data_IF_523022084803
#
_entry.id   IF_523022084803
#
_cell.length_a   1.000
_cell.length_b   1.000
_cell.length_c   1.000
_cell.angle_alpha   90.00
_cell.angle_beta   90.00
_cell.angle_gamma   90.00
#
_symmetry.space_group_name_H-M   'P 1'
#
loop_
_entity.id
_entity.type
_entity.pdbx_description
1 polymer ?
#
# COMPACT_ATOMS: atom_id res chain seq x y z
N UNK A 1 -12.75 -16.25 -54.27
CA UNK A 1 -13.56 -15.84 -53.72
C UNK A 1 -13.34 -16.81 -52.57
N UNK A 2 -11.97 -17.19 -52.26
CA UNK A 2 -11.31 -17.90 -50.43
C UNK A 2 -11.13 -16.58 -49.34
N UNK A 3 -10.92 -15.47 -49.44
CA UNK A 3 -10.70 -14.95 -48.85
C UNK A 3 -11.91 -14.02 -47.68
N UNK A 4 -13.28 -14.10 -48.30
CA UNK A 4 -14.34 -13.91 -47.64
C UNK A 4 -14.63 -14.05 -46.54
N UNK A 5 -14.30 -15.14 -46.00
CA UNK A 5 -14.88 -16.37 -44.96
C UNK A 5 -14.00 -15.68 -44.07
N UNK A 6 -12.89 -15.17 -43.95
CA UNK A 6 -11.69 -15.02 -43.16
C UNK A 6 -12.51 -13.45 -42.28
N UNK A 7 -12.07 -12.63 -43.52
CA UNK A 7 -13.58 -11.24 -42.94
C UNK A 7 -14.66 -11.03 -42.37
N UNK A 8 -15.27 -12.02 -42.69
CA UNK A 8 -16.74 -12.12 -41.58
C UNK A 8 -16.49 -12.90 -40.24
N UNK A 9 -15.48 -13.37 -40.25
CA UNK A 9 -14.85 -14.16 -38.97
C UNK A 9 -14.33 -13.02 -37.83
N UNK A 10 -13.52 -12.22 -38.62
CA UNK A 10 -13.06 -11.30 -38.01
C UNK A 10 -13.77 -10.32 -37.49
N UNK A 11 -14.84 -9.74 -38.50
CA UNK A 11 -15.67 -8.62 -38.20
C UNK A 11 -16.40 -9.23 -36.61
N UNK A 12 -16.96 -10.74 -37.19
CA UNK A 12 -17.45 -10.95 -36.32
C UNK A 12 -17.20 -11.05 -34.44
N UNK A 13 -15.74 -11.38 -34.63
CA UNK A 13 -14.92 -11.18 -33.79
C UNK A 13 -14.59 -10.31 -33.19
N UNK A 14 -14.62 -9.08 -33.67
CA UNK A 14 -13.97 -7.53 -33.20
C UNK A 14 -15.65 -7.38 -33.03
N UNK A 15 -16.89 -7.47 -33.34
CA UNK A 15 -18.19 -7.04 -32.72
C UNK A 15 -18.18 -7.57 -31.41
N UNK A 16 -18.26 -9.01 -31.29
CA UNK A 16 -17.82 -9.62 -29.58
C UNK A 16 -16.68 -8.65 -28.49
N UNK A 17 -15.86 -8.48 -29.57
CA UNK A 17 -14.87 -8.24 -28.61
C UNK A 17 -15.55 -6.65 -27.95
N UNK A 18 -15.64 -5.77 -29.08
CA UNK A 18 -16.54 -3.89 -28.62
C UNK A 18 -17.84 -4.83 -28.01
N UNK A 19 -18.79 -5.73 -27.82
CA UNK A 19 -19.51 -6.56 -26.57
C UNK A 19 -19.18 -6.30 -25.31
N UNK A 20 -17.80 -7.21 -25.28
CA UNK A 20 -17.47 -7.70 -23.93
C UNK A 20 -16.77 -6.21 -23.45
N UNK A 21 -16.00 -5.34 -24.29
CA UNK A 21 -15.22 -4.29 -23.71
C UNK A 21 -16.03 -3.27 -23.06
N UNK A 22 -17.72 -3.03 -23.65
CA UNK A 22 -18.90 -2.08 -23.19
C UNK A 22 -19.31 -2.71 -22.34
N UNK A 23 -19.28 -3.88 -22.33
CA UNK A 23 -20.13 -4.65 -20.52
C UNK A 23 -18.99 -5.02 -19.56
N UNK A 24 -17.71 -4.30 -19.62
CA UNK A 24 -17.08 -4.29 -18.95
C UNK A 24 -16.49 -2.47 -18.39
N UNK A 25 -16.95 -1.71 -19.17
CA UNK A 25 -16.32 -0.77 -18.53
C UNK A 25 -18.20 -0.16 -17.99
N UNK A 26 -19.48 -0.70 -18.27
CA UNK A 26 -20.18 -0.99 -17.38
C UNK A 26 -20.43 -1.33 -16.32
N UNK A 27 -19.57 -2.57 -15.98
CA UNK A 27 -19.17 -3.17 -14.90
C UNK A 27 -18.29 -2.19 -13.95
N UNK A 28 -17.22 -1.71 -14.54
CA UNK A 28 -16.31 -0.98 -13.70
C UNK A 28 -17.45 0.90 -13.43
N UNK A 29 -17.89 0.78 -14.46
CA UNK A 29 -18.99 2.35 -13.92
C UNK A 29 -19.91 1.83 -12.58
N UNK A 30 -20.29 0.61 -12.84
CA UNK A 30 -21.66 0.59 -11.49
C UNK A 30 -20.83 0.44 -10.51
N UNK A 31 -19.33 -0.34 -10.43
CA UNK A 31 -18.94 -0.49 -9.30
C UNK A 31 -18.25 0.55 -8.63
N UNK A 32 -17.90 1.71 -9.72
CA UNK A 32 -17.51 2.82 -8.77
C UNK A 32 -19.21 3.51 -8.04
N UNK A 33 -20.06 3.48 -8.46
CA UNK A 33 -21.61 3.68 -7.97
C UNK A 33 -22.41 3.16 -6.70
N UNK A 34 -21.51 1.68 -6.91
CA UNK A 34 -21.81 0.98 -5.42
C UNK A 34 -20.76 1.77 -4.66
N UNK A 35 -19.64 1.69 -4.84
CA UNK A 35 -18.43 2.11 -3.87
C UNK A 35 -19.02 3.58 -3.37
N UNK A 36 -19.15 4.77 -4.48
CA UNK A 36 -20.26 5.74 -3.92
C UNK A 36 -20.95 5.49 -3.14
N UNK A 37 -22.39 4.89 -3.27
CA UNK A 37 -23.18 4.42 -2.29
C UNK A 37 -22.63 3.72 -1.02
N UNK A 38 -21.63 2.98 -0.88
CA UNK A 38 -21.23 2.24 0.28
C UNK A 38 -20.76 3.22 1.14
N UNK A 39 -20.10 4.09 0.51
CA UNK A 39 -18.77 5.33 1.40
C UNK A 39 -20.48 6.24 1.75
N UNK A 40 -21.03 6.85 1.23
CA UNK A 40 -22.28 7.94 1.60
C UNK A 40 -22.97 7.20 2.81
N UNK A 41 -23.18 5.34 2.59
CA UNK A 41 -24.00 5.23 3.74
C UNK A 41 -23.63 5.27 4.72
N UNK A 42 -22.42 5.00 5.23
CA UNK A 42 -21.10 4.75 6.61
C UNK A 42 -21.08 6.64 7.25
N UNK A 43 -21.99 7.77 6.75
CA UNK A 43 -21.58 8.96 6.97
C UNK A 43 -20.07 9.55 6.38
N UNK A 44 -20.05 9.18 5.18
CA UNK A 44 -18.21 9.14 4.58
C UNK A 44 -19.27 10.23 4.15
N UNK A 45 -17.87 11.25 3.77
CA UNK A 45 -17.77 12.55 3.18
C UNK A 45 -18.14 12.71 1.71
N UNK A 46 -18.22 13.74 1.34
CA UNK A 46 -18.79 14.14 -0.17
C UNK A 46 -18.24 13.46 -1.65
N UNK A 47 -18.40 12.57 -1.60
CA UNK A 47 -18.70 12.02 -2.97
C UNK A 47 -19.42 12.92 -4.22
N UNK A 48 -19.97 13.27 -3.67
CA UNK A 48 -21.65 14.29 -4.36
C UNK A 48 -21.27 14.48 -6.01
N UNK A 49 -20.00 14.16 -6.34
CA UNK A 49 -19.66 14.91 -7.62
C UNK A 49 -19.50 13.50 -8.58
N UNK A 50 -19.21 12.06 -8.09
CA UNK A 50 -19.73 11.44 -8.72
C UNK A 50 -21.37 11.34 -9.15
N UNK A 51 -21.59 10.89 -10.35
CA UNK A 51 -23.15 11.32 -10.66
C UNK A 51 -23.71 12.44 -10.93
N UNK A 52 -22.65 13.28 -11.85
CA UNK A 52 -23.38 14.48 -12.11
C UNK A 52 -23.78 14.12 -13.31
N UNK A 53 -25.11 14.72 -13.91
CA UNK A 53 -25.52 14.40 -15.58
C UNK A 53 -24.78 15.90 -16.09
N UNK A 54 -24.42 15.65 -17.20
CA UNK A 54 -24.33 16.91 -18.32
C UNK A 54 -25.54 16.86 -19.20
N UNK A 55 -25.35 17.84 -19.68
CA UNK A 55 -26.44 17.98 -21.09
C UNK A 55 -26.40 17.36 -22.19
N UNK A 56 -25.72 16.41 -22.49
CA UNK A 56 -25.37 15.57 -23.09
C UNK A 56 -25.92 14.09 -22.73
N UNK A 57 -25.95 13.76 -21.92
CA UNK A 57 -26.31 12.73 -21.05
C UNK A 57 -25.28 11.91 -19.95
N UNK A 58 -24.83 10.90 -20.01
CA UNK A 58 -23.89 10.16 -18.92
C UNK A 58 -22.56 11.09 -18.89
N UNK A 59 -22.53 11.30 -17.48
CA UNK A 59 -20.84 11.86 -17.84
C UNK A 59 -19.72 10.95 -17.28
N UNK A 60 -18.52 10.50 -18.05
CA UNK A 60 -17.76 9.84 -18.38
C UNK A 60 -16.92 9.33 -17.31
N UNK A 61 -17.29 8.28 -16.49
CA UNK A 61 -16.58 8.49 -15.15
C UNK A 61 -15.23 8.32 -15.14
N UNK A 62 -14.83 8.03 -16.50
CA UNK A 62 -12.93 8.77 -16.18
C UNK A 62 -12.42 9.96 -15.61
N UNK A 63 -13.79 11.04 -15.86
CA UNK A 63 -13.49 12.62 -15.78
C UNK A 63 -13.82 13.09 -14.10
N UNK A 64 -14.67 11.49 -13.28
CA UNK A 64 -14.63 12.03 -11.96
C UNK A 64 -13.30 11.93 -10.86
N UNK A 65 -13.95 12.98 -10.17
CA UNK A 65 -12.71 13.38 -8.99
C UNK A 65 -12.32 12.05 -8.50
N UNK A 66 -10.33 11.81 -8.36
CA UNK A 66 -9.77 10.98 -8.32
C UNK A 66 -9.73 9.43 -8.81
N UNK A 67 -10.48 9.61 -10.17
CA UNK A 67 -10.51 8.04 -10.86
C UNK A 67 -9.42 8.80 -12.13
N UNK A 68 -9.19 7.67 -12.63
CA UNK A 68 -8.36 7.50 -13.63
C UNK A 68 -7.92 6.75 -14.56
N UNK A 69 -8.52 6.63 -15.79
CA UNK A 69 -8.49 5.70 -16.47
C UNK A 69 -6.94 5.87 -17.60
N UNK A 70 -7.00 4.31 -18.05
CA UNK A 70 -6.11 4.11 -19.38
C UNK A 70 -6.42 4.68 -19.97
N UNK A 71 -5.74 5.33 -20.95
CA UNK A 71 -5.97 5.94 -22.44
C UNK A 71 -6.03 4.98 -23.43
N UNK A 72 -5.91 4.01 -23.44
CA UNK A 72 -5.63 2.74 -24.63
C UNK A 72 -6.94 1.54 -23.99
N UNK A 73 -7.39 1.76 -23.16
CA UNK A 73 -8.55 0.61 -22.73
C UNK A 73 -10.11 1.13 -21.77
N UNK A 74 -9.49 2.49 -21.51
CA UNK A 74 -11.10 3.44 -20.67
C UNK A 74 -11.32 2.48 -19.18
N UNK A 75 -10.01 1.64 -19.23
CA UNK A 75 -10.11 0.83 -18.01
C UNK A 75 -9.83 2.04 -16.37
N UNK A 76 -10.48 1.84 -15.46
CA UNK A 76 -9.81 2.18 -14.40
C UNK A 76 -8.67 1.93 -14.11
N UNK A 77 -7.39 2.55 -13.93
CA UNK A 77 -6.11 2.31 -13.86
C UNK A 77 -5.48 2.78 -12.02
N UNK A 78 -6.42 4.01 -11.51
CA UNK A 78 -6.10 4.53 -10.16
C UNK A 78 -7.61 4.98 -9.67
N UNK A 79 -7.23 5.08 -8.11
CA UNK A 79 -8.53 5.23 -7.82
C UNK A 79 -7.97 6.54 -6.19
N UNK A 80 -8.23 7.71 -6.26
CA UNK A 80 -7.95 7.98 -5.24
C UNK A 80 -9.05 8.98 -4.40
N UNK A 81 -9.46 8.38 -3.18
CA UNK A 81 -10.36 8.33 -2.64
C UNK A 81 -10.62 9.40 -1.22
N UNK A 82 -9.30 9.81 -1.49
CA UNK A 82 -8.88 10.90 -0.34
C UNK A 82 -9.61 11.95 0.26
N UNK A 83 -10.48 11.97 -1.30
CA UNK A 83 -11.45 13.33 -0.54
C UNK A 83 -12.56 13.07 -0.51
N UNK A 84 -12.99 11.66 -0.50
CA UNK A 84 -14.32 11.41 -0.29
C UNK A 84 -14.19 10.96 1.51
N UNK A 85 -13.60 10.96 1.74
CA UNK A 85 -13.20 10.55 3.44
C UNK A 85 -13.29 11.63 4.07
N UNK A 86 -13.30 13.22 3.64
CA UNK A 86 -13.14 14.45 4.55
C UNK A 86 -14.99 14.44 4.97
N UNK A 87 -14.54 14.63 6.81
CA UNK A 87 -16.24 15.11 6.84
C UNK A 87 -17.08 13.98 7.66
N UNK A 88 -16.25 12.92 7.84
CA UNK A 88 -17.13 11.39 7.93
C UNK A 88 -16.88 11.71 9.81
N UNK A 89 -17.37 11.79 10.68
CA UNK A 89 -16.70 11.58 12.05
C UNK A 89 -17.15 9.99 12.87
N UNK A 90 -17.99 8.82 11.94
CA UNK A 90 -18.21 8.05 12.01
C UNK A 90 -17.31 7.03 11.49
N UNK A 91 -16.97 7.21 10.36
CA UNK A 91 -15.84 6.72 9.43
C UNK A 91 -16.37 5.55 8.40
N UNK A 92 -15.89 4.95 7.50
CA UNK A 92 -16.42 3.78 6.57
C UNK A 92 -15.99 3.04 6.73
N UNK A 93 -16.65 2.49 7.27
CA UNK A 93 -16.21 0.46 7.07
C UNK A 93 -16.11 -0.63 6.09
N UNK A 94 -14.50 -0.08 5.41
CA UNK A 94 -13.85 -0.49 4.76
C UNK A 94 -14.36 -1.76 3.99
N UNK A 95 -14.75 -2.16 2.41
CA UNK A 95 -14.95 -3.73 2.35
C UNK A 95 -14.14 -3.56 0.74
N UNK A 96 -12.84 -4.22 0.85
CA UNK A 96 -11.98 -4.49 0.09
C UNK A 96 -12.69 -5.01 -1.55
N UNK A 97 -14.16 -5.96 -1.20
CA UNK A 97 -14.69 -6.46 -2.41
C UNK A 97 -15.09 -5.75 -3.32
N UNK A 98 -15.45 -4.31 -2.48
CA UNK A 98 -16.04 -3.11 -4.07
C UNK A 98 -14.91 -2.88 -4.75
N UNK A 99 -13.78 -3.24 -4.53
CA UNK A 99 -12.34 -2.93 -5.47
C UNK A 99 -12.24 -4.24 -7.01
N UNK A 100 -13.31 -5.42 -6.35
CA UNK A 100 -12.47 -6.40 -7.05
C UNK A 100 -12.77 -6.33 -8.69
N UNK A 101 -14.13 -5.51 -8.98
CA UNK A 101 -14.43 -5.05 -10.57
C UNK A 101 -13.43 -4.31 -11.15
N UNK A 102 -12.62 -3.87 -10.57
CA UNK A 102 -11.14 -3.00 -11.33
C UNK A 102 -10.21 -3.80 -11.32
N UNK A 103 -9.90 -4.61 -12.41
CA UNK A 103 -8.90 -5.74 -13.11
C UNK A 103 -7.81 -4.92 -13.35
N UNK A 104 -7.99 -3.67 -14.19
CA UNK A 104 -6.97 -3.28 -14.32
C UNK A 104 -6.31 -1.98 -13.27
N UNK A 105 -6.99 -1.99 -12.08
CA UNK A 105 -6.29 -1.00 -11.17
C UNK A 105 -4.75 -1.14 -10.99
N UNK A 106 -4.15 0.11 -10.22
CA UNK A 106 -2.59 -0.45 -10.69
C UNK A 106 -2.48 0.97 -9.52
N UNK A 107 -3.43 1.64 -8.79
CA UNK A 107 -3.19 2.65 -7.59
C UNK A 107 -4.56 2.83 -7.15
N UNK A 108 -4.07 2.41 -5.64
CA UNK A 108 -5.18 2.54 -4.77
C UNK A 108 -5.22 3.42 -3.69
N UNK A 109 -5.45 4.94 -3.47
CA UNK A 109 -5.07 5.51 -2.63
C UNK A 109 -6.16 5.54 -1.72
N UNK A 110 -6.24 5.31 -0.41
CA UNK A 110 -7.12 5.69 0.55
C UNK A 110 -6.84 6.13 2.07
N UNK A 111 -5.60 7.17 1.88
CA UNK A 111 -5.48 8.01 2.88
C UNK A 111 -6.45 8.62 3.70
N UNK A 112 -6.65 8.61 4.19
CA UNK A 112 -7.99 9.07 5.19
C UNK A 112 -7.68 8.86 6.82
N UNK A 113 -8.81 10.16 7.49
CA UNK A 113 -8.83 9.94 8.63
C UNK A 113 -9.93 9.33 9.31
N UNK A 114 -10.74 8.25 8.33
CA UNK A 114 -11.76 7.60 8.64
C UNK A 114 -12.18 6.46 8.26
N UNK A 115 -11.04 5.74 7.79
CA UNK A 115 -11.17 3.69 7.27
C UNK A 115 -11.16 3.46 8.99
N UNK A 116 -12.52 2.79 9.18
CA UNK A 116 -12.69 2.22 10.70
C UNK A 116 -12.50 0.64 10.46
N UNK A 117 -12.40 -0.12 12.17
CA UNK A 117 -11.99 -1.56 11.68
C UNK A 117 -10.99 -2.06 12.63
N UNK A 118 -10.51 -1.11 13.12
CA UNK A 118 -9.57 -1.05 14.40
C UNK A 118 -8.01 -1.87 13.60
N UNK A 119 -8.15 -3.07 14.58
CA UNK A 119 -6.82 -3.82 14.89
C UNK A 119 -6.66 -4.79 13.51
N UNK A 120 -7.88 -4.89 12.59
CA UNK A 120 -7.16 -5.77 11.40
C UNK A 120 -8.56 -4.78 10.88
N UNK A 121 -8.10 -4.75 9.39
CA UNK A 121 -9.02 -3.88 8.35
C UNK A 121 -9.50 -5.44 7.38
N UNK A 122 -11.13 -6.35 7.62
CA UNK A 122 -11.46 -7.04 7.43
C UNK A 122 -11.58 -7.64 6.17
N UNK A 123 -10.96 -8.02 5.29
CA UNK A 123 -11.03 -8.62 4.13
C UNK A 123 -10.17 -8.07 3.25
N UNK A 124 -8.83 -6.97 3.58
CA UNK A 124 -8.10 -6.22 3.05
C UNK A 124 -7.05 -7.14 2.31
N UNK A 125 -6.85 -8.73 2.44
CA UNK A 125 -6.54 -9.26 1.85
C UNK A 125 -7.27 -10.02 0.39
N UNK A 126 -8.69 -9.52 0.25
CA UNK A 126 -9.25 -10.05 -0.97
C UNK A 126 -8.07 -8.90 -1.79
N UNK A 127 -8.03 -8.01 -1.59
CA UNK A 127 -7.13 -7.18 -2.98
C UNK A 127 -6.17 -8.04 -3.32
N UNK A 128 -5.88 -9.14 -3.00
CA UNK A 128 -4.77 -10.21 -3.37
C UNK A 128 -5.29 -10.73 -4.57
N UNK A 129 -6.31 -10.54 -5.10
CA UNK A 129 -6.87 -10.70 -6.43
C UNK A 129 -6.89 -9.42 -7.65
N UNK A 130 -6.20 -8.13 -7.13
CA UNK A 130 -6.16 -7.36 -8.00
C UNK A 130 -4.51 -7.63 -8.37
N UNK A 131 -3.91 -8.32 -9.50
CA UNK A 131 -2.87 -8.47 -9.85
C UNK A 131 -1.96 -7.66 -10.24
N UNK A 132 -2.78 -6.86 -10.76
CA UNK A 132 -1.93 -5.25 -11.58
C UNK A 132 -1.73 -4.14 -10.00
N UNK A 133 -2.43 -4.27 -9.04
CA UNK A 133 -2.44 -3.46 -8.33
C UNK A 133 -0.54 -3.22 -7.63
N UNK A 134 -0.35 -2.14 -7.60
CA UNK A 134 1.08 -1.82 -7.62
C UNK A 134 1.49 -0.51 -6.19
N UNK A 135 0.24 0.26 -6.04
CA UNK A 135 0.48 1.10 -5.11
C UNK A 135 -0.47 0.66 -4.62
N UNK A 136 -0.21 0.39 -3.01
CA UNK A 136 -1.22 1.23 -1.43
C UNK A 136 -1.26 1.98 -0.79
N UNK A 137 -2.03 2.56 -0.79
CA UNK A 137 -1.62 3.66 0.29
C UNK A 137 -2.88 4.00 1.24
N UNK A 138 -2.64 3.47 2.38
CA UNK A 138 -3.79 3.63 3.73
C UNK A 138 -2.98 4.54 4.82
N UNK A 139 -2.12 5.46 3.81
CA UNK A 139 -1.76 6.70 5.24
C UNK A 139 -3.11 7.33 5.81
N UNK A 140 -2.41 7.79 7.70
CA UNK A 140 -3.08 8.75 8.16
C UNK A 140 -4.64 7.85 8.63
N UNK A 141 -5.06 6.39 8.41
CA UNK A 141 -5.65 5.99 8.64
C UNK A 141 -5.44 5.37 10.57
N UNK A 142 -6.53 4.81 10.82
CA UNK A 142 -6.00 3.90 12.35
C UNK A 142 -6.17 2.84 12.23
N UNK A 143 -5.41 2.60 11.62
CA UNK A 143 -4.81 1.18 10.89
C UNK A 143 -3.84 0.53 11.87
N UNK A 144 -4.27 -0.77 12.86
CA UNK A 144 -2.90 -0.90 13.48
C UNK A 144 -1.91 -1.94 12.95
N UNK A 145 -0.63 -1.80 13.39
CA UNK A 145 0.54 -2.44 11.96
C UNK A 145 0.24 -3.97 12.09
N UNK A 146 -0.94 -4.69 13.07
CA UNK A 146 -0.90 -6.08 12.53
C UNK A 146 -1.66 -6.44 11.11
N UNK A 147 -2.37 -5.43 10.50
CA UNK A 147 -2.40 -5.21 8.92
C UNK A 147 -1.57 -5.98 8.16
N UNK A 148 -0.32 -5.75 8.63
CA UNK A 148 0.77 -5.58 7.59
C UNK A 148 0.64 -7.70 7.69
N UNK A 149 0.26 -8.43 8.35
CA UNK A 149 -0.42 -10.06 8.13
C UNK A 149 -1.43 -9.77 7.31
N UNK A 150 -2.26 -9.05 7.01
CA UNK A 150 -3.15 -9.62 6.60
C UNK A 150 -2.77 -8.89 4.81
N UNK A 151 -2.12 -8.09 4.58
CA UNK A 151 -1.44 -7.46 3.24
C UNK A 151 -0.45 -8.56 2.74
N UNK A 152 -0.09 -9.22 3.59
CA UNK A 152 0.99 -10.13 3.21
C UNK A 152 0.89 -10.96 2.05
N UNK A 153 -0.52 -11.42 1.30
CA UNK A 153 -1.22 -12.02 0.30
C UNK A 153 -1.24 -10.81 -1.09
N UNK A 154 -0.84 -9.74 -0.83
CA UNK A 154 -0.87 -8.94 -2.01
C UNK A 154 0.17 -8.81 -2.49
N UNK A 155 1.30 -10.00 -3.08
CA UNK A 155 2.42 -9.99 -3.86
C UNK A 155 2.76 -9.22 -4.78
N UNK A 156 1.59 -8.63 -5.38
CA UNK A 156 1.74 -7.61 -6.79
C UNK A 156 2.35 -5.88 -6.05
N UNK A 157 2.00 -5.94 -5.07
CA UNK A 157 3.10 -4.98 -4.66
C UNK A 157 4.08 -4.38 -4.47
N UNK A 158 4.38 -2.97 -5.19
CA UNK A 158 5.87 -2.08 -5.36
C UNK A 158 6.00 -1.12 -3.92
N UNK A 159 4.61 -0.60 -3.96
CA UNK A 159 4.72 0.69 -3.29
C UNK A 159 3.46 0.23 -1.68
N UNK A 160 3.74 0.78 -0.59
CA UNK A 160 2.97 0.09 0.60
C UNK A 160 2.99 1.11 1.21
N UNK A 161 2.49 2.37 1.42
CA UNK A 161 2.26 3.13 2.40
C UNK A 161 1.51 3.02 3.51
N UNK A 162 1.85 3.28 5.00
CA UNK A 162 1.32 2.65 6.25
C UNK A 162 1.56 4.29 6.81
N UNK A 163 0.72 5.05 8.01
CA UNK A 163 0.77 5.97 8.98
C UNK A 163 0.15 5.62 10.03
N UNK A 164 0.65 5.54 11.01
CA UNK A 164 -0.15 5.14 12.66
C UNK A 164 -0.21 6.58 13.22
N UNK A 165 -1.11 6.96 14.13
CA UNK A 165 -1.04 8.16 15.03
C UNK A 165 -0.73 7.70 16.37
N UNK A 166 0.34 9.08 16.76
CA UNK A 166 1.03 8.77 17.63
C UNK A 166 0.45 9.20 19.01
N UNK A 167 -0.52 9.10 19.01
CA UNK A 167 -1.81 9.26 20.29
C UNK A 167 -1.82 8.11 21.21
N UNK A 168 -2.15 7.03 20.88
CA UNK A 168 -2.01 5.45 21.37
C UNK A 168 -0.59 5.19 21.68
N UNK A 169 -0.72 5.32 23.08
CA UNK A 169 0.76 4.52 23.57
C UNK A 169 0.42 3.55 23.91
N UNK A 170 1.61 2.38 23.58
CA UNK A 170 1.68 1.03 23.82
C UNK A 170 1.05 0.25 23.06
N UNK A 171 1.37 -0.36 22.23
CA UNK A 171 0.84 -1.43 21.78
C UNK A 171 1.74 -2.69 21.32
N UNK A 172 1.25 -3.48 22.21
CA UNK A 172 2.47 -5.07 22.03
C UNK A 172 1.87 -5.77 20.91
N UNK A 173 3.08 -5.24 19.67
CA UNK A 173 2.28 -6.24 18.66
C UNK A 173 2.89 -7.67 18.70
N UNK A 174 1.91 -8.19 18.87
CA UNK A 174 1.75 -9.88 19.19
C UNK A 174 0.87 -10.07 17.70
N UNK A 175 2.40 -10.63 16.66
CA UNK A 175 1.92 -11.14 15.81
C UNK A 175 1.46 -12.70 16.19
N UNK A 176 0.56 -13.26 15.65
CA UNK A 176 0.20 -14.85 15.98
C UNK A 176 1.22 -15.62 14.94
N UNK A 177 1.66 -16.49 15.05
CA UNK A 177 2.59 -17.59 14.88
C UNK A 177 1.67 -18.12 13.93
N UNK A 178 1.24 -17.69 12.79
CA UNK A 178 0.05 -18.95 11.85
C UNK A 178 0.87 -18.85 10.22
N UNK A 179 2.29 -19.57 10.43
CA UNK A 179 2.95 -19.63 9.10
C UNK A 179 2.20 -21.03 8.46
N UNK A 180 1.17 -20.87 7.49
CA UNK A 180 0.59 -21.51 6.27
C UNK A 180 0.70 -20.27 5.22
N UNK A 181 1.70 -20.02 4.41
CA UNK A 181 1.61 -19.28 2.76
C UNK A 181 1.41 -18.37 2.60
N UNK A 182 1.96 -17.49 3.47
CA UNK A 182 2.13 -15.78 3.45
C UNK A 182 2.90 -15.42 2.42
N UNK A 183 2.79 -15.53 0.82
CA UNK A 183 3.60 -14.86 -0.23
C UNK A 183 4.70 -14.19 -0.39
N UNK A 184 4.41 -13.65 0.49
CA UNK A 184 5.02 -11.98 1.29
C UNK A 184 4.79 -10.81 0.22
N UNK A 185 5.59 -9.66 0.92
CA UNK A 185 5.47 -8.44 -0.23
C UNK A 185 6.95 -8.65 -0.73
N UNK A 186 7.34 -9.60 -1.56
CA UNK A 186 8.68 -9.46 -2.42
C UNK A 186 8.67 -9.17 -3.06
N UNK A 187 7.84 -8.37 -4.02
CA UNK A 187 8.10 -7.35 -5.10
C UNK A 187 7.93 -5.50 -4.65
N UNK A 188 8.42 -5.63 -3.12
CA UNK A 188 8.27 -3.73 -2.50
C UNK A 188 9.61 -3.51 -2.97
N UNK A 189 9.30 -2.21 -3.45
CA UNK A 189 10.27 -1.47 -3.32
C UNK A 189 10.28 -0.27 -2.72
N UNK A 190 9.22 0.33 -2.28
CA UNK A 190 9.07 1.57 -1.07
C UNK A 190 8.19 0.67 -0.36
N UNK A 191 8.56 1.37 1.11
CA UNK A 191 7.85 0.84 2.28
C UNK A 191 7.74 1.78 2.97
N UNK A 192 6.48 2.73 3.50
CA UNK A 192 6.40 3.70 4.65
C UNK A 192 6.06 3.04 5.51
N UNK A 193 6.37 3.07 6.56
CA UNK A 193 5.90 2.64 7.95
C UNK A 193 6.34 3.30 9.40
N UNK A 194 5.39 4.31 9.44
CA UNK A 194 5.94 5.66 10.33
C UNK A 194 4.51 5.97 11.59
N UNK A 195 4.94 6.03 12.80
CA UNK A 195 4.17 6.80 13.73
C UNK A 195 3.21 5.74 14.43
N UNK A 196 3.77 4.48 14.22
CA UNK A 196 3.56 3.30 14.55
C UNK A 196 4.14 2.95 16.40
N UNK A 197 4.90 3.23 16.76
CA UNK A 197 5.91 3.21 17.87
C UNK A 197 6.42 1.43 18.15
N UNK A 198 6.76 1.41 16.34
CA UNK A 198 7.90 0.05 16.60
C UNK A 198 8.82 0.13 17.17
N UNK A 199 9.08 -1.08 18.24
CA UNK A 199 10.62 -0.90 18.37
C UNK A 199 10.89 -2.30 18.12
N UNK A 200 10.03 -3.52 17.83
CA UNK A 200 10.63 -4.33 17.23
C UNK A 200 10.85 -4.82 15.67
N UNK A 201 11.99 -4.79 14.73
CA UNK A 201 11.84 -4.86 13.49
C UNK A 201 11.80 -6.01 12.94
N UNK A 202 11.57 -7.30 13.62
CA UNK A 202 10.47 -8.41 13.60
C UNK A 202 9.14 -8.19 12.81
N UNK A 203 8.87 -7.13 12.71
CA UNK A 203 7.27 -6.51 12.08
C UNK A 203 7.49 -7.05 10.31
N UNK A 204 9.01 -6.15 10.20
CA UNK A 204 9.06 -6.30 9.21
C UNK A 204 9.30 -8.05 8.63
N UNK A 205 9.66 -9.24 9.62
CA UNK A 205 9.45 -10.84 9.76
C UNK A 205 8.21 -11.27 9.17
N UNK A 206 7.16 -10.86 9.59
CA UNK A 206 5.41 -10.90 9.83
C UNK A 206 5.21 -10.61 7.90
N UNK A 207 5.66 -10.16 7.39
CA UNK A 207 5.60 -9.45 5.89
C UNK A 207 6.30 -10.52 4.88
N UNK A 208 6.65 -11.85 5.50
CA UNK A 208 7.26 -13.14 5.06
C UNK A 208 8.69 -13.02 5.25
N UNK A 209 9.40 -11.97 5.75
CA UNK A 209 11.02 -12.11 6.52
C UNK A 209 11.19 -12.80 7.79
N UNK A 210 10.30 -14.18 7.91
CA UNK A 210 11.07 -15.24 8.75
C UNK A 210 11.64 -16.16 7.80
N UNK A 211 11.65 -16.30 6.91
CA UNK A 211 12.32 -17.18 6.29
C UNK A 211 13.05 -16.79 4.84
N UNK A 212 14.42 -17.21 4.31
CA UNK A 212 15.51 -16.81 3.00
C UNK A 212 14.89 -16.06 1.86
N UNK A 213 13.46 -15.72 1.66
CA UNK A 213 12.65 -15.14 1.28
C UNK A 213 12.20 -13.71 1.14
N UNK A 214 13.58 -13.31 1.93
CA UNK A 214 13.07 -11.27 2.40
C UNK A 214 12.65 -10.53 1.10
N UNK A 215 12.66 -9.29 1.48
CA UNK A 215 12.16 -7.60 0.79
C UNK A 215 13.81 -7.15 0.11
N UNK A 216 14.07 -8.65 -1.24
CA UNK A 216 15.16 -7.78 -1.51
C UNK A 216 15.41 -6.82 -2.89
N UNK A 217 14.08 -6.90 -3.09
CA UNK A 217 14.22 -5.56 -3.86
C UNK A 217 13.54 -3.94 -3.67
N UNK A 218 13.66 -4.51 -1.86
CA UNK A 218 13.03 -2.89 -1.50
C UNK A 218 14.38 -1.93 -1.46
N UNK A 219 14.33 -0.59 -2.22
CA UNK A 219 15.02 0.27 -2.17
C UNK A 219 14.54 1.29 -1.44
N UNK A 220 13.53 1.26 -0.66
CA UNK A 220 13.54 2.89 0.50
C UNK A 220 12.80 2.54 1.38
N UNK A 221 13.34 2.51 2.76
CA UNK A 221 12.50 2.44 3.63
C UNK A 221 12.12 3.66 4.39
N UNK A 222 11.16 3.98 5.02
CA UNK A 222 10.58 4.95 5.86
C UNK A 222 10.03 4.77 7.05
N UNK A 223 10.81 4.89 8.16
CA UNK A 223 11.04 4.19 9.20
C UNK A 223 10.92 5.15 10.76
N UNK A 224 10.56 6.47 10.09
CA UNK A 224 9.97 7.69 11.09
C UNK A 224 9.39 7.65 11.90
N UNK A 225 9.60 8.61 13.30
CA UNK A 225 8.42 8.50 14.56
C UNK A 225 7.82 7.15 14.77
N UNK A 226 8.86 6.32 15.46
CA UNK A 226 8.71 4.91 15.65
C UNK A 226 9.85 5.14 17.28
N UNK A 227 9.85 4.14 17.67
CA UNK A 227 10.83 3.21 18.82
C UNK A 227 11.80 2.44 18.26
N UNK A 228 12.55 2.60 17.62
CA UNK A 228 13.81 1.56 17.64
C UNK A 228 14.96 2.20 17.76
N UNK A 229 15.54 0.87 18.25
CA UNK A 229 16.88 1.63 19.02
C UNK A 229 17.76 1.11 18.02
N UNK A 230 19.34 1.28 18.38
CA UNK A 230 20.62 1.12 17.63
C UNK A 230 20.47 -0.30 17.21
N UNK A 231 19.59 -1.46 17.49
CA UNK A 231 19.84 -2.91 17.35
C UNK A 231 19.48 -2.63 15.65
N UNK A 232 18.24 -1.85 15.24
CA UNK A 232 17.95 -2.04 13.95
C UNK A 232 19.01 -2.44 12.56
N UNK A 233 20.00 -1.32 12.91
CA UNK A 233 21.08 -1.74 11.65
C UNK A 233 21.25 -3.12 11.27
N UNK A 234 21.40 -3.79 12.55
CA UNK A 234 21.17 -5.58 12.53
C UNK A 234 21.04 -6.21 11.90
N UNK A 235 19.58 -5.97 11.58
CA UNK A 235 18.28 -6.01 10.88
C UNK A 235 18.00 -5.73 9.43
N UNK A 236 18.56 -4.57 9.25
CA UNK A 236 19.02 -3.86 8.19
C UNK A 236 19.76 -4.61 6.91
N UNK A 237 21.15 -5.30 7.09
CA UNK A 237 22.16 -5.86 6.52
C UNK A 237 21.86 -6.40 5.18
N UNK A 238 20.43 -6.86 5.77
CA UNK A 238 20.08 -8.45 4.75
C UNK A 238 19.17 -7.68 3.77
N UNK A 239 18.77 -6.58 3.60
CA UNK A 239 18.35 -5.87 2.41
C UNK A 239 19.37 -4.86 1.87
N UNK A 240 19.21 -6.11 0.48
CA UNK A 240 20.68 -5.54 -0.46
C UNK A 240 20.25 -4.39 -1.32
N UNK A 241 18.94 -4.32 -1.60
CA UNK A 241 18.58 -3.28 -2.81
C UNK A 241 18.44 -1.94 -1.75
N UNK A 242 18.72 -1.86 -0.78
CA UNK A 242 18.47 -0.72 0.16
C UNK A 242 19.55 0.93 -0.42
N UNK A 243 19.16 1.51 -0.32
CA UNK A 243 19.42 2.70 -1.25
C UNK A 243 18.83 4.05 -0.15
N UNK A 244 18.14 4.26 0.26
CA UNK A 244 17.28 5.23 1.39
C UNK A 244 16.62 4.46 2.86
N UNK A 245 16.84 5.07 3.75
CA UNK A 245 16.76 4.99 5.01
C UNK A 245 16.64 5.90 5.81
N UNK A 246 14.89 6.19 6.04
CA UNK A 246 14.50 7.33 6.94
C UNK A 246 14.56 6.29 8.24
N UNK A 247 15.25 7.08 9.38
CA UNK A 247 14.92 6.40 10.60
C UNK A 247 14.93 7.30 11.60
N UNK A 248 14.40 8.67 11.38
CA UNK A 248 14.03 10.00 12.19
C UNK A 248 12.99 9.76 13.05
N UNK A 249 13.15 10.75 14.51
CA UNK A 249 12.63 10.68 15.17
C UNK A 249 12.08 9.17 15.63
N UNK A 250 13.29 7.92 16.26
CA UNK A 250 13.19 7.36 16.86
C UNK A 250 13.93 7.37 18.11
N UNK A 251 14.60 6.19 18.76
CA UNK A 251 14.91 5.96 20.29
C UNK A 251 16.41 5.17 20.17
N UNK A 252 17.16 5.52 19.00
CA UNK A 252 18.50 4.72 18.58
C UNK A 252 19.92 6.31 19.24
N UNK A 253 20.04 5.60 19.83
CA UNK A 253 20.87 6.02 21.25
C UNK A 253 22.30 5.77 21.57
N UNK A 254 22.89 5.77 22.02
CA UNK A 254 24.28 5.78 22.62
C UNK A 254 25.32 5.27 21.37
N UNK A 255 26.67 5.05 20.86
CA UNK A 255 27.42 4.96 20.24
C UNK A 255 26.77 3.82 18.76
N UNK A 256 26.82 4.24 17.54
CA UNK A 256 26.56 3.76 16.29
C UNK A 256 28.04 2.80 15.92
N UNK A 257 28.18 2.01 15.58
CA UNK A 257 28.88 1.06 15.34
C UNK A 257 29.54 1.37 13.58
N UNK A 258 30.55 1.69 13.72
CA UNK A 258 29.94 2.12 11.59
C UNK A 258 30.41 0.95 11.15
N UNK A 259 30.78 -0.18 11.41
CA UNK A 259 30.28 -1.57 10.79
C UNK A 259 29.04 -1.73 10.36
N UNK A 260 28.01 -1.52 11.39
CA UNK A 260 26.56 -1.50 10.97
C UNK A 260 26.40 -0.63 9.80
N UNK A 261 26.84 0.02 9.99
CA UNK A 261 26.44 1.12 8.34
C UNK A 261 26.74 0.34 7.25
N UNK A 262 28.15 0.15 7.30
CA UNK A 262 28.99 -0.06 6.22
C UNK A 262 28.28 -1.43 5.93
N UNK A 263 27.52 -2.12 6.25
CA UNK A 263 26.91 -3.34 5.93
C UNK A 263 25.74 -3.36 4.89
N UNK A 264 25.13 -1.82 5.36
CA UNK A 264 24.43 -1.10 4.30
C UNK A 264 24.92 -0.59 3.01
N UNK A 265 25.55 -1.62 2.55
CA UNK A 265 26.38 -1.07 1.07
C UNK A 265 25.99 -0.19 0.19
N UNK A 266 24.74 -0.05 -0.08
CA UNK A 266 24.06 0.24 -1.26
C UNK A 266 23.62 1.40 -0.90
N UNK A 267 23.41 2.38 0.44
CA UNK A 267 22.57 2.89 1.29
C UNK A 267 23.14 4.30 0.42
N UNK A 268 22.53 5.49 0.15
CA UNK A 268 22.80 6.55 -0.60
C UNK A 268 22.47 7.62 0.36
N UNK A 269 21.28 7.35 0.93
CA UNK A 269 20.48 8.80 1.85
C UNK A 269 20.34 8.06 3.39
N UNK A 270 20.44 7.90 4.33
CA UNK A 270 20.38 8.25 5.90
C UNK A 270 19.90 9.38 6.74
N UNK A 271 18.66 9.40 6.99
CA UNK A 271 18.16 10.31 7.96
C UNK A 271 17.99 9.75 9.35
N UNK A 272 18.90 10.13 10.25
CA UNK A 272 18.90 9.84 11.93
C UNK A 272 18.39 10.88 13.18
N UNK A 273 17.66 11.82 12.18
CA UNK A 273 17.55 13.20 12.80
C UNK A 273 16.64 13.26 13.69
N UNK A 274 16.58 13.67 15.18
CA UNK A 274 15.43 13.11 16.20
C UNK A 274 15.42 12.43 16.80
N UNK A 275 16.84 11.78 16.94
CA UNK A 275 17.10 10.31 17.80
C UNK A 275 18.26 11.10 18.72
N UNK A 276 18.49 10.17 19.78
CA UNK A 276 19.82 10.31 20.85
C UNK A 276 20.69 9.38 20.78
N UNK A 277 21.70 9.52 19.65
CA UNK A 277 22.85 8.84 19.74
C UNK A 277 23.91 10.22 20.06
N UNK A 278 24.83 8.91 20.46
CA UNK A 278 25.90 10.23 20.24
C UNK A 278 27.29 10.56 19.46
N UNK A 279 27.68 9.56 18.63
CA UNK A 279 28.46 9.55 17.82
C UNK A 279 28.16 8.32 17.52
N UNK A 280 29.36 7.85 15.97
CA UNK A 280 29.63 7.16 15.57
C UNK A 280 30.84 6.52 15.45
N UNK A 281 31.52 5.20 16.24
CA UNK A 281 32.64 4.82 16.78
C UNK A 281 32.78 3.85 15.66
N UNK A 282 34.22 3.37 15.58
CA UNK A 282 35.01 2.35 14.99
C UNK A 282 35.43 0.99 15.93
N UNK A 283 35.27 0.02 15.94
CA UNK A 283 35.84 -0.72 17.47
C UNK A 283 36.84 -1.33 16.92
N UNK A 284 38.42 -0.33 16.58
CA UNK A 284 39.62 -0.26 16.27
C UNK A 284 40.59 0.45 17.52
N UNK A 285 39.97 0.63 18.25
CA UNK A 285 40.44 1.42 19.66
C UNK A 285 40.19 0.64 20.94
N UNK A 286 40.27 -0.73 20.53
CA UNK A 286 40.67 -1.25 22.32
C UNK A 286 42.19 -1.40 22.15
N UNK A 287 42.87 -0.08 22.83
CA UNK A 287 44.08 -0.22 23.43
C UNK A 287 44.56 -2.20 24.22
N UNK A 288 45.45 -2.48 22.95
CA UNK A 288 46.37 -3.82 23.42
C UNK A 288 46.85 -2.88 25.03
#
# INVERSE_FOLDING_TARGET
MKDMGNIKLWLWVFFLMIIVANGCLDEERSALLELQADMMSSNGGTLYVWAGYNESGFVDYCSWPGVKCSLATGRVIKLDLIQATYGSMDGWNFNASLFLPFKSLQVLHLSAYSITGGTKIEGIDKLSHLTNLKVLDLQYNLVHPNVLSSLCWISSLEVLKLSGFTWWKNYNVHIGEGSAKCPGLSNLRVLLLEGYRINDISILSALGLGTHIGLKKLEKLYLSDNSFNSSIFSSLKDLPSLTHLDLSYNEIDGKIEMSDIVALSNLKFMNLQGNKFESFVTTKDTPM
#
